data_IF_709329491673
#
_entry.id   IF_709329491673
#
_cell.length_a   1.000
_cell.length_b   1.000
_cell.length_c   1.000
_cell.angle_alpha   90.00
_cell.angle_beta   90.00
_cell.angle_gamma   90.00
#
_symmetry.space_group_name_H-M   'P 1'
#
loop_
_entity.id
_entity.type
_entity.pdbx_description
1 polymer ?
#
# COMPACT_ATOMS: atom_id res chain seq x y z
N UNK A 1 18.10 -34.29 13.88
CA UNK A 1 18.57 -32.49 13.67
C UNK A 1 17.94 -32.44 12.49
N UNK A 2 16.77 -31.43 12.21
CA UNK A 2 16.58 -31.35 10.69
C UNK A 2 17.41 -30.69 10.11
N UNK A 3 18.04 -31.51 9.25
CA UNK A 3 19.74 -31.06 8.24
C UNK A 3 19.37 -29.57 7.91
N UNK A 4 20.81 -29.21 8.17
CA UNK A 4 20.56 -27.29 7.72
C UNK A 4 19.91 -26.91 5.92
N UNK A 5 20.08 -28.42 5.07
CA UNK A 5 19.30 -27.54 4.22
C UNK A 5 17.89 -28.03 3.74
N UNK A 6 16.89 -28.53 5.12
CA UNK A 6 15.54 -28.45 5.39
C UNK A 6 15.31 -26.75 6.04
N UNK A 7 16.37 -26.42 7.07
CA UNK A 7 16.25 -24.97 7.29
C UNK A 7 16.31 -23.85 6.74
N UNK A 8 17.29 -24.08 5.41
CA UNK A 8 17.44 -23.42 4.61
C UNK A 8 16.50 -22.96 3.44
N UNK A 9 15.62 -24.38 2.84
CA UNK A 9 14.52 -24.68 2.22
C UNK A 9 13.38 -23.91 2.88
N UNK A 10 12.97 -23.82 4.20
CA UNK A 10 11.98 -23.28 4.95
C UNK A 10 12.14 -21.41 4.77
N UNK A 11 13.08 -20.95 5.18
CA UNK A 11 13.83 -20.04 4.99
C UNK A 11 13.18 -18.81 3.37
N UNK A 12 13.86 -19.77 2.77
CA UNK A 12 13.99 -19.38 1.15
C UNK A 12 12.08 -19.36 1.04
N UNK A 13 11.15 -20.55 1.52
CA UNK A 13 10.07 -20.60 1.59
C UNK A 13 9.58 -18.99 2.05
N UNK A 14 9.64 -18.90 3.43
CA UNK A 14 9.24 -17.77 3.82
C UNK A 14 9.65 -16.47 3.04
N UNK A 15 10.67 -16.06 2.39
CA UNK A 15 11.19 -15.07 1.36
C UNK A 15 10.12 -14.84 0.42
N UNK A 16 10.02 -16.41 -0.33
CA UNK A 16 9.11 -16.37 -1.81
C UNK A 16 7.46 -16.04 -1.42
N UNK A 17 7.16 -16.20 0.15
CA UNK A 17 5.65 -16.10 0.56
C UNK A 17 5.33 -14.52 0.50
N UNK A 18 6.25 -13.88 1.76
CA UNK A 18 6.62 -12.33 1.44
C UNK A 18 6.81 -11.68 0.04
N UNK A 19 7.48 -12.24 -0.63
CA UNK A 19 7.83 -11.22 -1.84
C UNK A 19 6.66 -11.56 -3.15
N UNK A 20 5.80 -12.29 -2.92
CA UNK A 20 4.20 -12.63 -3.29
C UNK A 20 3.47 -11.68 -2.96
N UNK A 21 3.40 -11.56 -1.37
CA UNK A 21 2.21 -10.83 -0.90
C UNK A 21 2.74 -9.04 -1.33
N UNK A 22 4.18 -9.17 -1.04
CA UNK A 22 5.02 -7.78 -1.56
C UNK A 22 4.72 -7.06 -2.87
N UNK A 23 4.72 -7.92 -3.93
CA UNK A 23 4.90 -8.09 -5.59
C UNK A 23 3.22 -7.28 -5.64
N UNK A 24 2.30 -7.90 -4.98
CA UNK A 24 0.89 -7.59 -5.10
C UNK A 24 0.07 -6.46 -4.40
N UNK A 25 0.85 -6.55 -3.23
CA UNK A 25 0.59 -5.37 -2.19
C UNK A 25 0.67 -4.17 -3.00
N UNK A 26 2.07 -3.83 -3.68
CA UNK A 26 2.35 -2.85 -4.34
C UNK A 26 2.46 -2.71 -5.86
N UNK A 27 1.22 -3.42 -6.15
CA UNK A 27 0.69 -3.55 -7.42
C UNK A 27 2.04 -3.66 -8.66
N UNK A 28 2.80 -4.78 -8.44
CA UNK A 28 3.50 -4.91 -9.53
C UNK A 28 4.31 -6.57 -8.93
N UNK A 29 5.74 -6.73 -8.87
CA UNK A 29 6.61 -7.69 -8.58
C UNK A 29 7.51 -7.76 -7.76
N UNK A 30 8.05 -8.58 -6.93
CA UNK A 30 9.54 -8.66 -6.39
C UNK A 30 10.11 -10.41 -6.71
N UNK A 31 11.29 -9.58 -7.53
CA UNK A 31 11.84 -11.42 -7.63
C UNK A 31 13.03 -11.37 -6.75
N UNK A 32 13.34 -13.23 -6.61
CA UNK A 32 14.33 -13.53 -5.93
C UNK A 32 15.35 -13.46 -6.69
N UNK A 33 16.35 -13.03 -6.87
CA UNK A 33 17.28 -12.91 -8.17
C UNK A 33 18.98 -13.67 -7.81
N UNK A 34 18.80 -13.74 -6.65
CA UNK A 34 20.35 -14.69 -6.32
C UNK A 34 20.44 -15.12 -4.53
N UNK A 35 20.65 -16.08 -4.11
CA UNK A 35 20.69 -16.58 -2.80
C UNK A 35 22.17 -16.55 -2.50
N UNK A 36 23.00 -16.32 -1.41
CA UNK A 36 24.09 -16.44 -0.66
C UNK A 36 23.57 -16.75 0.46
N UNK A 37 24.74 -18.00 0.88
CA UNK A 37 24.77 -18.38 2.28
C UNK A 37 26.53 -19.03 2.43
N UNK A 38 26.59 -19.13 3.68
CA UNK A 38 27.99 -19.47 4.13
C UNK A 38 28.99 -17.73 5.21
N UNK A 39 30.07 -18.75 5.54
CA UNK A 39 30.86 -18.16 6.68
C UNK A 39 31.77 -17.15 5.60
N UNK A 40 32.02 -17.12 4.39
CA UNK A 40 32.61 -16.80 3.79
C UNK A 40 32.03 -15.27 2.77
N UNK A 41 33.44 -14.58 2.39
CA UNK A 41 32.79 -13.19 1.77
C UNK A 41 33.19 -13.65 0.10
N UNK A 42 31.64 -13.35 -0.14
CA UNK A 42 30.97 -13.91 -1.28
C UNK A 42 30.62 -12.38 -2.55
N UNK A 43 31.32 -12.66 -3.66
CA UNK A 43 31.14 -11.40 -4.40
C UNK A 43 29.73 -11.22 -5.39
N UNK A 44 28.84 -10.71 -4.53
CA UNK A 44 27.31 -9.90 -4.87
C UNK A 44 27.48 -9.03 -5.90
N UNK A 45 27.02 -9.77 -7.03
CA UNK A 45 26.36 -8.50 -8.26
C UNK A 45 26.22 -9.06 -9.77
N UNK A 46 26.54 -10.49 -9.82
CA UNK A 46 26.56 -10.60 -11.60
C UNK A 46 24.86 -11.04 -11.86
N UNK A 47 23.99 -11.05 -10.80
CA UNK A 47 22.52 -11.03 -11.00
C UNK A 47 22.04 -10.28 -10.78
N UNK A 48 22.58 -9.12 -10.34
CA UNK A 48 21.95 -7.19 -9.97
C UNK A 48 21.33 -6.99 -11.45
N UNK A 49 22.16 -6.76 -13.00
CA UNK A 49 22.06 -6.65 -14.11
C UNK A 49 20.17 -7.40 -14.66
N UNK A 50 19.65 -8.49 -13.82
CA UNK A 50 18.78 -9.38 -13.91
C UNK A 50 17.68 -9.05 -13.48
N UNK A 51 18.20 -8.00 -11.74
CA UNK A 51 16.78 -7.39 -11.27
C UNK A 51 16.24 -6.36 -11.56
N UNK A 52 15.02 -7.14 -12.32
CA UNK A 52 14.14 -6.17 -12.08
C UNK A 52 12.90 -6.26 -11.14
N UNK A 53 12.39 -4.98 -10.80
CA UNK A 53 11.39 -4.76 -9.91
C UNK A 53 10.55 -3.29 -10.33
N UNK A 54 9.76 -3.95 -10.46
CA UNK A 54 8.34 -2.55 -11.05
C UNK A 54 7.96 -2.03 -9.56
N UNK A 55 8.45 -2.22 -8.47
CA UNK A 55 8.32 -1.36 -7.66
C UNK A 55 9.63 -0.71 -7.02
N UNK A 56 10.06 0.31 -7.42
CA UNK A 56 10.64 1.48 -7.08
C UNK A 56 10.94 1.79 -6.04
N UNK A 57 12.01 1.61 -5.14
CA UNK A 57 12.18 1.65 -3.94
C UNK A 57 13.75 2.65 -4.14
N UNK A 58 14.18 3.72 -3.80
CA UNK A 58 15.43 4.44 -3.57
C UNK A 58 15.62 4.77 -2.06
N UNK A 59 16.86 5.20 -1.75
CA UNK A 59 16.97 5.40 -0.22
C UNK A 59 16.82 4.37 0.88
N UNK A 60 17.46 4.46 1.71
CA UNK A 60 17.29 3.96 3.26
C UNK A 60 15.92 3.88 3.99
N UNK A 61 14.86 4.45 3.84
CA UNK A 61 13.80 5.07 4.04
C UNK A 61 12.41 4.58 3.13
N UNK A 62 12.44 4.13 1.82
CA UNK A 62 11.63 3.91 1.24
C UNK A 62 10.78 2.59 1.29
N UNK A 63 11.37 1.65 1.94
CA UNK A 63 10.51 0.36 2.32
C UNK A 63 9.42 0.18 3.23
N UNK A 64 8.18 0.52 2.73
CA UNK A 64 7.14 0.57 3.53
C UNK A 64 6.46 -0.89 3.19
N UNK A 65 5.93 -1.48 4.88
CA UNK A 65 4.98 -2.62 4.42
C UNK A 65 4.09 -2.48 5.76
N UNK A 66 3.76 -1.33 6.26
CA UNK A 66 2.55 -1.27 6.88
C UNK A 66 1.06 -1.66 6.12
N UNK A 67 0.58 -2.25 7.09
CA UNK A 67 -0.81 -2.93 6.47
C UNK A 67 -0.95 -3.60 5.80
N UNK A 68 0.37 -4.30 5.16
CA UNK A 68 0.47 -5.90 3.90
C UNK A 68 -0.29 -6.77 5.07
N UNK A 69 -1.20 -7.41 4.23
CA UNK A 69 -2.59 -8.31 4.31
C UNK A 69 -1.69 -9.65 5.00
N UNK A 70 -1.98 -10.31 5.99
CA UNK A 70 -1.67 -11.41 6.67
C UNK A 70 -2.50 -12.48 6.07
N UNK A 71 -1.93 -13.58 5.62
CA UNK A 71 -2.19 -14.59 4.20
C UNK A 71 -1.84 -15.90 5.07
N UNK A 72 -2.81 -16.60 5.55
CA UNK A 72 -3.05 -17.64 6.15
C UNK A 72 -3.44 -18.92 5.53
N UNK A 73 -4.46 -18.29 4.43
CA UNK A 73 -5.16 -19.99 3.49
C UNK A 73 -4.16 -19.77 2.44
N UNK A 74 -4.02 -21.02 2.49
CA UNK A 74 -3.21 -21.79 1.16
C UNK A 74 -3.24 -21.46 0.02
N UNK A 75 -4.04 -21.34 -0.77
CA UNK A 75 -4.84 -21.56 -1.84
C UNK A 75 -4.73 -20.01 -2.16
N UNK A 76 -4.86 -19.23 -1.37
CA UNK A 76 -4.83 -17.79 -1.53
C UNK A 76 -3.10 -17.54 -1.53
N UNK A 77 -2.26 -18.02 -0.98
CA UNK A 77 -0.54 -17.95 -0.95
C UNK A 77 -0.54 -18.56 -2.25
N UNK A 78 -1.06 -19.71 -2.93
CA UNK A 78 -0.78 -20.02 -4.22
C UNK A 78 -1.29 -19.14 -5.24
N UNK A 79 -2.21 -18.79 -5.50
CA UNK A 79 -2.80 -17.47 -6.37
C UNK A 79 -1.92 -16.25 -6.13
N UNK A 80 -1.45 -16.04 -4.99
CA UNK A 80 -0.41 -14.71 -5.06
C UNK A 80 1.09 -14.75 -5.84
N UNK A 81 1.57 -16.30 -5.58
CA UNK A 81 2.77 -16.76 -6.19
C UNK A 81 2.33 -16.66 -7.82
N UNK A 82 1.82 -17.55 -7.82
CA UNK A 82 1.24 -17.42 -9.64
C UNK A 82 0.81 -15.99 -10.27
N UNK A 83 0.35 -15.27 -9.66
CA UNK A 83 0.43 -14.22 -9.59
C UNK A 83 1.92 -13.10 -9.87
N UNK A 84 2.76 -13.64 -8.96
CA UNK A 84 3.94 -13.16 -9.13
C UNK A 84 4.83 -13.75 -10.10
N UNK A 85 4.69 -14.91 -10.64
CA UNK A 85 5.06 -15.22 -11.71
C UNK A 85 4.70 -14.70 -12.96
N UNK A 86 3.47 -14.68 -12.99
CA UNK A 86 2.64 -14.02 -14.33
C UNK A 86 3.36 -12.29 -14.50
N UNK A 87 3.40 -11.81 -13.63
CA UNK A 87 4.13 -10.37 -13.72
C UNK A 87 5.31 -10.51 -13.97
N UNK A 88 5.99 -10.99 -13.46
CA UNK A 88 7.75 -11.37 -14.33
C UNK A 88 7.67 -11.81 -15.48
N UNK A 89 6.94 -12.61 -16.21
CA UNK A 89 6.98 -13.24 -17.28
C UNK A 89 6.70 -12.38 -18.60
N UNK A 90 5.51 -11.47 -18.24
CA UNK A 90 4.74 -10.56 -19.04
C UNK A 90 5.70 -9.86 -20.09
N UNK A 91 7.06 -9.47 -19.73
CA UNK A 91 7.99 -8.59 -20.13
C UNK A 91 8.65 -10.32 -20.92
N UNK A 92 8.76 -10.73 -20.84
CA UNK A 92 9.86 -12.34 -21.11
C UNK A 92 8.92 -13.21 -22.06
N UNK A 93 7.55 -14.22 -21.82
CA UNK A 93 7.13 -14.26 -22.15
C UNK A 93 5.58 -14.92 -22.11
N UNK A 94 5.03 -14.58 -23.46
CA UNK A 94 3.37 -14.11 -23.40
C UNK A 94 3.11 -15.22 -22.82
N UNK A 95 3.33 -16.96 -23.82
CA UNK A 95 2.20 -18.19 -23.04
C UNK A 95 2.07 -18.28 -21.78
N UNK A 96 3.72 -18.34 -21.04
CA UNK A 96 3.57 -18.45 -19.26
C UNK A 96 3.45 -17.83 -19.19
N UNK A 97 3.36 -16.39 -18.94
CA UNK A 97 2.26 -15.10 -18.53
C UNK A 97 0.77 -15.34 -18.40
N UNK A 98 0.56 -15.69 -19.64
CA UNK A 98 -1.22 -16.25 -19.97
C UNK A 98 -1.51 -17.22 -18.89
N UNK A 99 -0.21 -18.44 -18.76
CA UNK A 99 -0.94 -19.77 -17.76
C UNK A 99 -0.58 -19.65 -16.69
N UNK A 100 0.53 -18.47 -16.35
CA UNK A 100 0.71 -18.09 -14.66
C UNK A 100 -0.65 -17.62 -13.85
N UNK A 101 -0.96 -16.36 -14.79
CA UNK A 101 -2.35 -15.86 -14.73
C UNK A 101 -3.81 -16.64 -14.88
N UNK A 102 -3.69 -17.78 -15.29
CA UNK A 102 -4.91 -18.38 -15.65
C UNK A 102 -4.70 -19.50 -14.56
N UNK A 103 -3.55 -20.15 -13.74
CA UNK A 103 -3.02 -20.61 -13.08
C UNK A 103 -3.95 -19.98 -11.35
N UNK A 104 -3.64 -18.74 -11.31
CA UNK A 104 -4.45 -17.92 -10.14
C UNK A 104 -6.05 -18.49 -10.43
N UNK A 105 -6.56 -18.45 -10.78
CA UNK A 105 -8.09 -18.75 -11.11
C UNK A 105 -8.24 -20.47 -11.24
N UNK A 106 -7.47 -21.15 -11.71
CA UNK A 106 -7.51 -22.76 -12.10
C UNK A 106 -7.38 -23.36 -10.51
N UNK A 107 -6.56 -22.76 -10.01
CA UNK A 107 -6.05 -23.45 -9.02
C UNK A 107 -7.13 -23.41 -7.63
N UNK A 108 -8.15 -22.75 -7.93
CA UNK A 108 -9.37 -22.43 -6.95
C UNK A 108 -10.79 -23.16 -7.63
N UNK A 109 -10.71 -24.07 -8.31
CA UNK A 109 -11.70 -25.07 -8.71
C UNK A 109 -11.27 -26.33 -9.01
N UNK A 110 -12.00 -27.49 -8.57
CA UNK A 110 -12.08 -28.72 -8.65
C UNK A 110 -12.56 -29.29 -10.03
N UNK A 111 -13.62 -28.06 -10.02
CA UNK A 111 -14.09 -29.09 -11.54
C UNK A 111 -14.13 -27.72 -13.10
N UNK A 112 -13.81 -28.05 -14.17
CA UNK A 112 -13.46 -27.48 -14.68
C UNK A 112 -15.28 -26.27 -15.58
N UNK A 113 -15.96 -26.86 -15.20
CA UNK A 113 -17.31 -26.07 -16.48
C UNK A 113 -17.58 -24.93 -15.28
N UNK A 114 -17.65 -24.82 -13.77
CA UNK A 114 -17.58 -23.44 -13.41
C UNK A 114 -16.73 -22.25 -13.39
N UNK A 115 -15.71 -22.95 -14.16
CA UNK A 115 -14.49 -21.78 -14.57
C UNK A 115 -14.70 -20.90 -15.73
N UNK A 116 -15.20 -21.45 -16.59
CA UNK A 116 -15.88 -20.54 -17.97
C UNK A 116 -16.98 -19.62 -17.75
N UNK A 117 -18.25 -20.65 -16.86
CA UNK A 117 -19.27 -19.14 -16.45
C UNK A 117 -18.74 -18.75 -15.43
N UNK A 118 -17.53 -18.52 -14.97
CA UNK A 118 -16.71 -17.29 -13.98
C UNK A 118 -16.27 -16.56 -14.96
N UNK A 119 -15.63 -16.77 -15.98
CA UNK A 119 -15.11 -15.90 -17.10
C UNK A 119 -16.27 -14.80 -17.56
N UNK A 120 -16.86 -15.84 -18.36
CA UNK A 120 -17.90 -14.51 -19.04
C UNK A 120 -18.70 -13.70 -17.56
N UNK A 121 -19.16 -14.38 -16.76
CA UNK A 121 -19.62 -13.57 -15.63
C UNK A 121 -19.04 -12.08 -15.36
N UNK A 122 -17.55 -12.14 -15.61
CA UNK A 122 -16.57 -11.20 -15.19
C UNK A 122 -15.97 -10.33 -16.23
N UNK A 123 -16.27 -10.66 -17.29
CA UNK A 123 -15.55 -9.82 -18.53
C UNK A 123 -16.31 -8.55 -18.57
N UNK A 124 -17.45 -8.39 -18.35
CA UNK A 124 -17.82 -6.80 -18.27
C UNK A 124 -17.50 -5.92 -17.25
N UNK A 125 -16.60 -6.57 -16.04
CA UNK A 125 -16.32 -5.60 -15.00
C UNK A 125 -14.64 -5.37 -14.90
N UNK A 126 -14.47 -5.68 -16.05
CA UNK A 126 -12.60 -5.21 -16.12
C UNK A 126 -12.40 -4.03 -16.77
N UNK A 127 -11.75 -3.02 -15.69
CA UNK A 127 -11.75 -1.61 -16.38
C UNK A 127 -10.90 -1.17 -17.08
N UNK A 128 -9.69 -2.34 -17.26
CA UNK A 128 -8.87 -1.47 -18.37
C UNK A 128 -9.20 -1.50 -19.62
N UNK A 129 -9.26 0.01 -20.21
CA UNK A 129 -9.15 0.33 -21.52
C UNK A 129 -8.93 -0.95 -22.50
N UNK A 130 -7.34 -1.25 -22.94
CA UNK A 130 -7.12 -2.63 -23.49
C UNK A 130 -7.66 -3.80 -23.40
N UNK A 131 -8.31 -4.47 -22.37
CA UNK A 131 -8.76 -5.36 -22.21
C UNK A 131 -9.88 -5.20 -22.49
N UNK A 132 -11.10 -3.91 -22.28
CA UNK A 132 -12.20 -3.66 -23.03
C UNK A 132 -12.55 -3.93 -24.55
N UNK A 133 -11.02 -3.04 -24.93
CA UNK A 133 -11.03 -3.16 -26.44
C UNK A 133 -10.54 -4.61 -26.99
N UNK A 134 -10.33 -5.35 -26.40
CA UNK A 134 -10.16 -6.49 -26.84
C UNK A 134 -11.11 -7.82 -26.70
N UNK A 135 -11.97 -7.59 -25.54
CA UNK A 135 -13.53 -8.22 -25.65
C UNK A 135 -14.64 -7.37 -26.69
N UNK A 136 -13.98 -6.55 -27.25
CA UNK A 136 -14.95 -5.87 -28.04
C UNK A 136 -14.39 -6.51 -29.51
N UNK A 137 -13.61 -6.93 -29.79
CA UNK A 137 -12.80 -7.76 -30.79
C UNK A 137 -13.05 -8.84 -31.04
N UNK A 138 -12.63 -9.47 -30.21
CA UNK A 138 -13.62 -11.14 -29.96
C UNK A 138 -14.94 -11.11 -30.10
N UNK A 139 -15.67 -10.13 -29.31
CA UNK A 139 -17.07 -10.08 -29.53
C UNK A 139 -17.87 -9.93 -31.22
N UNK A 140 -16.99 -8.90 -31.79
CA UNK A 140 -16.63 -8.13 -33.07
C UNK A 140 -16.90 -10.07 -33.68
N UNK A 141 -15.72 -10.63 -33.74
CA UNK A 141 -15.77 -12.06 -34.61
C UNK A 141 -16.48 -12.79 -34.37
N UNK A 142 -17.35 -12.89 -33.55
CA UNK A 142 -18.68 -14.05 -33.51
C UNK A 142 -18.02 -14.88 -32.19
N UNK A 143 -16.91 -14.30 -31.02
CA UNK A 143 -16.38 -15.47 -30.45
C UNK A 143 -17.22 -15.60 -28.98
N UNK A 144 -17.13 -16.60 -28.58
CA UNK A 144 -17.94 -16.75 -26.92
C UNK A 144 -16.27 -16.36 -26.17
N UNK A 145 -16.02 -15.22 -26.04
CA UNK A 145 -15.18 -14.79 -25.22
C UNK A 145 -14.15 -16.10 -24.04
N UNK A 146 -15.51 -15.84 -23.14
CA UNK A 146 -15.44 -17.07 -21.77
C UNK A 146 -15.08 -18.06 -22.15
N UNK A 147 -15.39 -18.97 -23.41
CA UNK A 147 -15.23 -20.03 -23.34
C UNK A 147 -13.33 -20.19 -24.35
N UNK A 148 -13.24 -19.21 -25.07
CA UNK A 148 -12.25 -18.57 -25.98
C UNK A 148 -11.24 -18.69 -24.94
N UNK A 149 -10.81 -17.73 -24.34
CA UNK A 149 -10.24 -18.28 -22.75
C UNK A 149 -9.32 -18.62 -22.33
N UNK A 150 -10.90 -19.97 -21.96
CA UNK A 150 -10.74 -21.43 -21.05
C UNK A 150 -10.10 -22.12 -21.84
N UNK A 151 -10.53 -22.02 -22.90
CA UNK A 151 -9.73 -22.98 -24.23
C UNK A 151 -8.26 -22.54 -24.23
N UNK A 152 -8.57 -21.50 -24.94
CA UNK A 152 -6.63 -20.73 -24.89
C UNK A 152 -5.84 -21.38 -23.43
N UNK A 153 -6.22 -20.81 -22.67
CA UNK A 153 -5.73 -21.76 -21.32
C UNK A 153 -5.39 -22.64 -20.83
N UNK A 154 -6.01 -23.56 -21.55
CA UNK A 154 -5.76 -25.22 -21.93
C UNK A 154 -4.57 -25.63 -22.39
N UNK A 155 -4.32 -24.29 -23.47
CA UNK A 155 -3.24 -24.82 -25.04
C UNK A 155 -2.31 -24.04 -24.37
N UNK A 156 -2.24 -23.41 -23.56
CA UNK A 156 -1.39 -22.45 -24.02
C UNK A 156 0.13 -23.28 -23.94
N UNK A 157 0.23 -23.70 -22.99
CA UNK A 157 1.16 -24.58 -22.80
C UNK A 157 1.31 -26.22 -22.33
N UNK A 158 0.08 -26.06 -21.29
CA UNK A 158 0.42 -27.71 -20.65
C UNK A 158 -0.65 -28.96 -21.11
N UNK A 159 -1.39 -28.70 -21.92
CA UNK A 159 -1.78 -29.81 -22.85
C UNK A 159 -1.82 -30.07 -24.19
N UNK A 160 -0.43 -29.94 -24.97
CA UNK A 160 0.02 -31.05 -26.04
C UNK A 160 -0.92 -32.52 -26.13
N UNK A 161 -2.34 -32.80 -26.07
CA UNK A 161 -3.31 -33.43 -26.74
C UNK A 161 -2.82 -33.53 -27.83
N UNK A 162 -2.59 -35.27 -28.41
CA UNK A 162 -2.76 -35.61 -30.10
C UNK A 162 -3.45 -35.38 -30.47
N UNK A 163 -3.45 -34.29 -31.16
CA UNK A 163 -5.30 -33.54 -32.13
C UNK A 163 -6.02 -32.64 -31.66
N UNK A 164 -5.02 -31.84 -30.62
CA UNK A 164 -5.96 -30.98 -30.01
C UNK A 164 -5.46 -29.16 -30.70
N UNK A 165 -5.80 -28.26 -30.74
CA UNK A 165 -5.34 -27.27 -31.15
C UNK A 165 -4.33 -26.93 -30.41
N UNK A 166 -2.85 -27.09 -30.80
CA UNK A 166 -1.84 -26.47 -29.67
C UNK A 166 -1.20 -25.36 -29.79
N UNK A 167 -1.09 -24.35 -28.86
CA UNK A 167 -0.01 -23.19 -29.43
C UNK A 167 0.96 -23.74 -29.99
N UNK A 168 1.38 -23.56 -31.05
CA UNK A 168 2.50 -23.61 -31.69
C UNK A 168 3.50 -22.34 -31.99
N UNK A 169 4.75 -22.24 -30.65
CA UNK A 169 5.66 -21.36 -30.76
C UNK A 169 6.75 -21.21 -31.95
N UNK A 170 6.49 -21.69 -33.13
CA UNK A 170 6.62 -21.04 -33.97
C UNK A 170 5.89 -20.91 -35.32
N UNK A 171 4.54 -20.59 -34.91
CA UNK A 171 3.59 -19.99 -35.28
C UNK A 171 3.48 -18.75 -35.24
N UNK A 172 3.50 -17.77 -35.92
CA UNK A 172 3.49 -16.67 -35.65
C UNK A 172 1.98 -15.90 -34.91
N UNK A 173 1.12 -16.31 -35.82
CA UNK A 173 -0.49 -16.26 -35.63
C UNK A 173 -0.87 -16.43 -34.06
N UNK A 174 -0.06 -17.47 -33.55
CA UNK A 174 -0.84 -18.14 -32.12
C UNK A 174 0.15 -17.44 -31.21
N UNK A 175 1.15 -16.63 -31.30
CA UNK A 175 2.00 -15.88 -30.54
C UNK A 175 1.30 -14.67 -30.39
N UNK A 176 0.33 -14.15 -31.79
CA UNK A 176 -0.06 -12.72 -31.41
C UNK A 176 -1.19 -12.79 -30.96
N UNK A 177 -1.96 -13.94 -31.20
CA UNK A 177 -3.10 -14.35 -30.59
C UNK A 177 -3.08 -14.51 -28.98
N UNK A 178 -1.88 -15.09 -28.27
CA UNK A 178 -1.62 -15.40 -27.07
C UNK A 178 -1.41 -13.91 -26.13
N UNK A 179 -0.27 -13.24 -27.41
CA UNK A 179 0.01 -11.81 -27.00
C UNK A 179 -0.99 -10.77 -26.16
N UNK A 180 -2.19 -10.92 -27.31
CA UNK A 180 -3.34 -9.98 -27.37
C UNK A 180 -4.50 -10.44 -26.23
N UNK A 181 -4.65 -11.48 -26.05
CA UNK A 181 -5.05 -11.90 -24.76
C UNK A 181 -4.94 -12.19 -23.50
N UNK A 182 -3.37 -11.97 -23.28
CA UNK A 182 -2.67 -12.00 -22.53
C UNK A 182 -3.14 -10.77 -21.28
N UNK A 183 -3.43 -9.25 -22.10
CA UNK A 183 -4.26 -8.66 -21.02
C UNK A 183 -5.51 -8.89 -20.66
N UNK A 184 -6.10 -9.60 -21.34
CA UNK A 184 -7.96 -10.25 -20.78
C UNK A 184 -7.31 -10.94 -19.18
N UNK A 185 -6.69 -12.18 -19.13
CA UNK A 185 -5.75 -12.97 -18.59
C UNK A 185 -5.30 -12.43 -17.04
N UNK A 186 -4.66 -11.12 -17.32
CA UNK A 186 -3.97 -10.80 -16.40
C UNK A 186 -5.31 -10.05 -14.87
N UNK A 187 -5.54 -9.41 -16.13
CA UNK A 187 -7.06 -8.29 -15.60
C UNK A 187 -8.26 -9.50 -14.63
N UNK A 188 -8.32 -10.30 -15.69
CA UNK A 188 -9.38 -11.71 -15.13
C UNK A 188 -8.80 -12.35 -13.59
N UNK A 189 -7.35 -12.74 -13.57
CA UNK A 189 -6.72 -12.87 -12.17
C UNK A 189 -6.34 -12.23 -11.26
N UNK A 190 -6.40 -10.29 -11.90
CA UNK A 190 -6.33 -9.42 -11.05
C UNK A 190 -7.64 -9.29 -10.04
N UNK A 191 -8.82 -9.61 -10.58
CA UNK A 191 -10.03 -9.07 -10.55
C UNK A 191 -10.23 -10.46 -9.54
N UNK A 192 -9.80 -11.86 -8.94
CA UNK A 192 -10.19 -12.60 -8.84
C UNK A 192 -9.35 -13.09 -7.66
N UNK A 193 -7.92 -12.34 -7.11
CA UNK A 193 -7.37 -12.06 -6.44
C UNK A 193 -8.25 -10.85 -5.57
N UNK A 194 -8.01 -9.45 -6.07
CA UNK A 194 -8.91 -8.49 -5.20
C UNK A 194 -10.33 -8.55 -4.59
N UNK A 195 -11.30 -9.30 -5.53
CA UNK A 195 -12.71 -9.59 -5.35
C UNK A 195 -12.97 -10.77 -4.56
N UNK A 196 -12.70 -12.35 -5.00
CA UNK A 196 -13.11 -13.35 -5.01
C UNK A 196 -12.39 -13.42 -3.87
N UNK A 197 -10.83 -13.43 -3.80
CA UNK A 197 -10.05 -13.87 -2.64
C UNK A 197 -9.98 -12.51 -1.82
N UNK A 198 -10.55 -11.12 -1.83
CA UNK A 198 -10.39 -10.25 -1.03
C UNK A 198 -8.82 -10.02 -0.47
N UNK A 199 -7.83 -9.99 -1.08
CA UNK A 199 -6.59 -9.38 -0.86
C UNK A 199 -6.63 -8.17 -1.21
N UNK A 200 -6.39 -7.30 -0.58
CA UNK A 200 -6.18 -5.93 -0.74
C UNK A 200 -4.77 -5.62 -1.52
N UNK A 201 -4.98 -4.50 -1.96
CA UNK A 201 -3.75 -3.63 -2.55
C UNK A 201 -3.20 -2.30 -1.17
N UNK A 202 -2.34 -1.92 -1.74
CA UNK A 202 -2.11 -0.56 -0.78
C UNK A 202 -2.61 0.30 -1.03
N UNK A 203 -3.24 0.08 -2.35
CA UNK A 203 -4.19 1.52 -2.85
C UNK A 203 -5.71 1.43 -2.07
N UNK A 204 -5.70 0.08 -1.90
CA UNK A 204 -7.32 -0.52 -1.36
C UNK A 204 -7.43 -0.93 0.04
N UNK A 205 -6.00 -0.53 0.65
CA UNK A 205 -6.30 -0.16 2.33
C UNK A 205 -6.26 0.84 2.39
N UNK A 206 -5.20 2.22 1.70
CA UNK A 206 -5.47 3.61 1.81
C UNK A 206 -6.47 4.04 1.73
N UNK A 207 -7.59 3.07 0.83
CA UNK A 207 -9.05 4.24 0.20
C UNK A 207 -9.76 3.39 1.57
N UNK A 208 -9.58 2.77 2.15
CA UNK A 208 -10.46 1.73 2.73
C UNK A 208 -10.60 1.88 4.50
N UNK A 209 -9.44 1.60 4.57
CA UNK A 209 -9.18 2.08 6.49
C UNK A 209 -9.08 2.53 7.09
N UNK A 210 -9.95 2.28 8.09
CA UNK A 210 -10.22 2.87 9.68
C UNK A 210 -8.79 3.13 10.15
N UNK A 211 -8.06 4.45 9.98
CA UNK A 211 -7.05 4.59 10.67
C UNK A 211 -7.30 4.87 12.48
N UNK A 212 -8.69 5.19 12.55
CA UNK A 212 -8.77 5.80 13.66
C UNK A 212 -9.15 4.35 14.88
N UNK A 213 -9.16 3.16 14.30
CA UNK A 213 -9.30 1.90 14.85
C UNK A 213 -8.65 1.70 15.94
N UNK A 214 -7.40 1.54 16.03
CA UNK A 214 -6.88 1.69 17.29
C UNK A 214 -6.88 2.42 18.65
N UNK A 215 -7.26 3.47 18.39
CA UNK A 215 -7.71 4.52 19.15
C UNK A 215 -9.25 4.46 19.52
N UNK A 216 -10.28 3.96 18.53
CA UNK A 216 -12.04 4.01 19.11
C UNK A 216 -12.13 3.33 20.26
N UNK A 217 -11.69 2.74 21.40
CA UNK A 217 -11.80 2.27 22.54
C UNK A 217 -11.29 3.23 23.33
N UNK A 218 -10.68 4.65 23.19
CA UNK A 218 -10.23 5.61 24.34
C UNK A 218 -11.92 6.23 24.13
N UNK A 219 -12.49 6.08 23.31
CA UNK A 219 -14.20 7.09 23.31
C UNK A 219 -15.39 6.58 24.21
N UNK A 220 -15.83 7.21 24.57
CA UNK A 220 -17.16 6.40 25.25
C UNK A 220 -17.75 5.75 23.75
N UNK A 221 -18.29 4.54 24.08
CA UNK A 221 -19.11 4.02 23.14
C UNK A 221 -20.20 4.67 22.11
N UNK A 222 -21.11 5.39 23.42
CA UNK A 222 -22.34 6.29 23.20
C UNK A 222 -21.68 7.52 21.65
N UNK A 223 -20.52 7.87 22.15
CA UNK A 223 -19.91 9.12 21.90
C UNK A 223 -19.35 8.87 20.24
N UNK A 224 -18.74 7.09 20.50
CA UNK A 224 -18.20 6.81 19.29
C UNK A 224 -19.23 6.67 18.29
N UNK A 225 -20.23 5.52 18.52
CA UNK A 225 -21.43 5.76 17.53
C UNK A 225 -22.04 7.23 16.95
N UNK A 226 -22.40 7.77 17.81
CA UNK A 226 -22.89 9.19 17.31
C UNK A 226 -21.73 9.80 16.44
N UNK A 227 -20.94 9.55 16.54
CA UNK A 227 -19.28 10.13 15.68
C UNK A 227 -19.67 9.07 13.98
N UNK A 228 -19.39 8.20 14.19
CA UNK A 228 -19.15 6.93 12.99
C UNK A 228 -20.75 7.52 12.31
N UNK A 229 -21.97 7.50 13.29
CA UNK A 229 -23.03 7.98 12.20
C UNK A 229 -23.06 9.57 11.25
N UNK A 230 -22.00 10.57 12.05
CA UNK A 230 -21.82 11.54 11.32
C UNK A 230 -22.67 12.67 12.65
N UNK A 231 -22.93 12.13 13.33
CA UNK A 231 -23.21 13.52 14.65
C UNK A 231 -22.40 13.98 15.30
N UNK A 232 -22.59 15.24 16.04
CA UNK A 232 -22.12 15.77 17.24
C UNK A 232 -21.89 15.65 18.43
N UNK A 233 -21.37 14.32 19.45
CA UNK A 233 -21.43 14.19 20.96
C UNK A 233 -20.94 15.02 21.13
N UNK A 234 -21.00 15.00 22.80
CA UNK A 234 -20.44 16.34 24.09
C UNK A 234 -18.83 16.03 23.63
N UNK A 235 -17.87 17.03 23.69
CA UNK A 235 -16.68 16.91 23.49
C UNK A 235 -15.71 15.89 25.04
N UNK A 236 -16.59 16.12 26.20
CA UNK A 236 -16.48 15.85 27.02
C UNK A 236 -16.26 13.95 27.23
N UNK A 237 -16.84 13.27 26.27
CA UNK A 237 -17.16 11.96 26.38
C UNK A 237 -16.45 11.67 25.12
N UNK A 238 -15.30 12.16 24.58
CA UNK A 238 -13.80 11.88 23.89
C UNK A 238 -12.92 11.59 24.34
N UNK A 239 -12.63 11.71 25.89
CA UNK A 239 -11.52 11.25 26.45
C UNK A 239 -10.36 11.55 25.96
N UNK A 240 -10.43 12.31 25.03
CA UNK A 240 -9.12 13.27 24.31
C UNK A 240 -8.26 14.34 24.96
N UNK A 241 -9.04 14.65 25.42
CA UNK A 241 -8.57 16.17 26.57
C UNK A 241 -7.66 15.36 27.40
N UNK A 242 -6.58 16.59 26.90
CA UNK A 242 -5.05 16.14 28.19
C UNK A 242 -4.21 14.96 28.06
N UNK A 243 -4.78 14.40 26.95
CA UNK A 243 -3.97 13.05 26.71
C UNK A 243 -2.58 13.53 25.84
N UNK A 244 -1.57 12.78 26.74
CA UNK A 244 -0.20 12.59 25.87
C UNK A 244 0.49 12.20 24.79
N UNK A 245 0.57 13.15 23.97
CA UNK A 245 0.51 12.11 22.87
C UNK A 245 2.24 12.67 21.99
N UNK A 246 2.74 11.41 21.74
CA UNK A 246 3.64 12.09 20.41
C UNK A 246 3.97 12.11 19.11
N UNK A 247 4.24 13.27 18.54
CA UNK A 247 3.99 13.27 17.12
C UNK A 247 5.49 12.75 16.39
N UNK A 248 5.32 12.06 15.35
CA UNK A 248 6.36 11.11 14.96
C UNK A 248 6.30 11.55 13.23
N UNK A 249 7.43 11.73 12.39
CA UNK A 249 7.71 11.62 11.01
C UNK A 249 7.61 9.80 10.83
N UNK A 250 7.32 8.72 9.95
CA UNK A 250 7.23 7.40 9.81
C UNK A 250 8.68 7.56 8.69
N UNK A 251 9.89 7.20 8.82
CA UNK A 251 9.71 6.09 10.43
C UNK A 251 10.50 6.06 10.98
N UNK A 252 11.07 7.59 11.21
CA UNK A 252 12.06 8.50 12.33
C UNK A 252 11.20 8.82 13.57
N UNK A 253 12.51 8.23 14.66
CA UNK A 253 12.04 9.09 16.29
C UNK A 253 11.00 10.32 16.04
N UNK A 254 9.99 10.90 16.81
CA UNK A 254 9.82 12.06 17.46
C UNK A 254 11.18 12.90 17.42
N UNK A 255 10.99 14.33 16.90
CA UNK A 255 11.87 15.54 16.78
C UNK A 255 12.10 15.30 18.55
N UNK A 256 12.50 16.52 19.09
CA UNK A 256 12.34 16.80 20.42
C UNK A 256 11.54 17.69 20.30
N UNK A 257 10.52 17.50 21.46
CA UNK A 257 9.92 18.58 21.47
C UNK A 257 7.70 18.02 21.11
N UNK A 258 8.40 16.72 20.54
CA UNK A 258 7.41 16.86 19.69
C UNK A 258 7.11 14.74 20.53
N UNK A 259 7.51 14.19 21.27
CA UNK A 259 7.32 12.89 21.56
C UNK A 259 6.67 12.71 22.62
N UNK A 260 6.04 13.87 23.33
CA UNK A 260 5.10 13.82 24.24
C UNK A 260 4.44 15.27 23.98
N UNK A 261 3.21 16.00 23.39
CA UNK A 261 2.29 16.67 23.85
C UNK A 261 1.34 16.68 24.22
N UNK A 262 0.85 17.57 24.80
CA UNK A 262 -0.55 17.58 25.39
C UNK A 262 -1.27 17.76 24.58
N UNK A 263 -2.62 16.84 24.01
CA UNK A 263 -3.77 17.17 23.57
C UNK A 263 -4.97 17.83 24.06
N UNK A 264 -5.44 18.61 23.16
CA UNK A 264 -6.60 19.92 23.33
C UNK A 264 -7.88 19.17 22.01
N UNK A 265 -8.88 18.99 22.93
CA UNK A 265 -10.40 18.90 21.73
C UNK A 265 -10.58 20.30 21.58
N UNK A 266 -10.61 20.92 20.48
CA UNK A 266 -10.65 22.30 19.97
C UNK A 266 -12.46 22.60 19.36
N UNK A 267 -12.77 21.73 18.82
CA UNK A 267 -13.93 21.50 17.89
C UNK A 267 -14.34 20.02 17.75
N UNK A 268 -15.48 19.84 17.67
CA UNK A 268 -16.50 18.65 17.38
C UNK A 268 -17.55 18.71 16.11
N UNK A 269 -17.66 18.18 15.03
CA UNK A 269 -18.98 18.55 14.04
C UNK A 269 -18.47 17.25 12.99
N UNK A 270 -20.01 16.79 12.82
CA UNK A 270 -19.80 16.16 11.35
C UNK A 270 -19.41 14.97 11.97
N UNK A 271 -19.80 14.07 12.91
CA UNK A 271 -18.55 13.32 13.14
C UNK A 271 -16.94 13.33 12.80
N UNK A 272 -16.27 14.45 13.09
CA UNK A 272 -15.30 14.49 13.45
C UNK A 272 -14.74 15.71 14.71
N UNK A 273 -14.13 15.08 15.08
CA UNK A 273 -12.95 15.78 16.39
C UNK A 273 -11.49 16.87 15.85
N UNK A 274 -11.71 18.41 15.29
CA UNK A 274 -10.80 19.01 16.21
C UNK A 274 -9.72 18.69 17.31
N UNK A 275 -8.65 18.77 17.31
CA UNK A 275 -7.36 18.31 18.22
C UNK A 275 -6.59 19.28 17.76
N UNK A 276 -5.94 19.80 18.96
CA UNK A 276 -4.62 20.52 19.10
C UNK A 276 -3.26 20.24 19.72
N UNK A 277 -2.65 19.67 19.34
CA UNK A 277 -1.38 19.27 20.04
C UNK A 277 -0.28 19.95 20.47
N UNK A 278 -0.29 20.43 21.98
CA UNK A 278 0.80 21.62 22.18
C UNK A 278 2.00 20.70 22.46
N UNK A 279 3.27 21.53 22.35
CA UNK A 279 4.40 21.18 23.15
C UNK A 279 4.53 21.68 24.88
N UNK A 280 5.25 21.09 25.75
CA UNK A 280 5.30 21.60 26.89
C UNK A 280 5.55 22.86 27.18
N UNK A 281 6.12 23.27 26.24
CA UNK A 281 6.74 24.77 26.43
C UNK A 281 5.45 25.69 26.00
N UNK A 282 4.26 25.51 25.63
CA UNK A 282 3.68 26.14 24.67
C UNK A 282 3.97 26.97 23.81
N UNK A 283 4.81 26.04 22.88
CA UNK A 283 6.01 27.21 21.67
C UNK A 283 5.44 26.38 20.27
N UNK A 284 4.78 25.48 20.16
CA UNK A 284 4.51 24.31 18.57
C UNK A 284 2.97 24.38 19.42
N UNK A 285 2.47 24.42 18.73
CA UNK A 285 1.06 23.67 17.94
C UNK A 285 1.16 23.52 16.60
N UNK A 286 0.57 21.77 16.51
CA UNK A 286 -0.07 21.41 16.13
C UNK A 286 -1.61 20.95 15.57
N UNK A 287 -2.07 21.74 14.58
CA UNK A 287 -4.10 21.19 14.50
C UNK A 287 -4.05 19.72 13.69
N UNK A 288 -4.88 18.94 14.27
CA UNK A 288 -5.27 18.00 13.59
C UNK A 288 -6.74 17.79 13.54
N UNK A 289 -7.37 17.03 11.92
CA UNK A 289 -8.85 16.71 12.13
C UNK A 289 -8.65 15.07 12.36
N UNK A 290 -9.09 13.90 13.36
CA UNK A 290 -9.75 12.80 13.57
C UNK A 290 -11.78 12.69 13.11
N UNK A 291 -11.10 12.33 11.86
CA UNK A 291 -12.71 12.27 10.95
C UNK A 291 -13.16 10.78 11.46
N UNK A 292 -14.02 10.39 12.15
CA UNK A 292 -14.59 8.90 12.93
C UNK A 292 -15.65 8.27 11.88
N UNK A 293 -16.05 9.45 11.17
CA UNK A 293 -17.14 8.58 10.28
C UNK A 293 -16.27 8.05 8.90
N UNK A 294 -14.91 8.85 8.62
CA UNK A 294 -14.51 7.91 7.26
C UNK A 294 -13.48 7.11 7.55
N UNK A 295 -13.21 7.02 9.14
CA UNK A 295 -11.77 6.79 9.84
C UNK A 295 -10.21 7.02 9.28
N UNK A 296 -10.60 8.53 9.16
CA UNK A 296 -9.15 9.24 8.58
C UNK A 296 -8.52 10.03 9.18
N UNK A 297 -7.30 10.38 9.48
CA UNK A 297 -6.73 11.63 10.14
C UNK A 297 -6.00 12.48 9.23
N UNK A 298 -6.28 13.69 9.49
CA UNK A 298 -6.04 15.13 8.50
C UNK A 298 -4.63 15.98 8.92
N UNK A 299 -4.16 16.10 9.04
CA UNK A 299 -2.66 17.47 9.28
C UNK A 299 -3.56 18.45 8.44
N UNK A 300 -3.69 19.74 9.29
CA UNK A 300 -3.96 21.24 8.93
C UNK A 300 -3.06 21.91 9.48
N UNK A 301 -1.90 21.34 8.21
CA UNK A 301 -0.80 22.56 8.64
C UNK A 301 -0.70 23.81 8.57
N UNK A 302 -1.99 24.43 7.93
CA UNK A 302 -2.10 25.73 7.92
C UNK A 302 -2.70 26.34 9.02
N UNK A 303 -3.03 25.82 9.61
CA UNK A 303 -3.67 26.02 11.23
C UNK A 303 -2.94 25.37 12.45
N UNK A 304 -1.44 25.41 11.89
CA UNK A 304 -0.65 25.14 13.09
C UNK A 304 0.80 25.58 12.70
N UNK A 305 1.11 26.39 13.97
CA UNK A 305 1.80 27.59 14.28
C UNK A 305 2.85 26.99 15.32
N UNK A 306 3.66 28.15 15.01
CA UNK A 306 4.68 28.54 16.13
C UNK A 306 3.97 29.65 17.44
N UNK A 307 4.31 29.50 18.33
CA UNK A 307 3.57 30.36 19.52
C UNK A 307 4.37 30.96 20.19
N UNK A 308 4.04 31.86 20.86
CA UNK A 308 4.41 32.91 22.21
C UNK A 308 3.73 33.02 23.18
N UNK A 309 4.11 32.55 24.32
CA UNK A 309 3.66 32.86 25.64
C UNK A 309 4.29 33.94 26.63
N UNK A 310 4.00 34.47 27.48
CA UNK A 310 4.45 35.16 27.89
C UNK A 310 6.10 34.64 28.95
N UNK A 311 5.63 33.28 29.24
CA UNK A 311 7.18 32.68 30.28
C UNK A 311 8.08 32.19 28.95
N UNK A 312 7.69 31.67 28.23
CA UNK A 312 8.40 31.33 26.82
C UNK A 312 8.40 32.11 25.55
N UNK A 313 9.46 31.95 24.86
CA UNK A 313 9.29 32.15 23.38
C UNK A 313 10.10 30.27 22.86
N UNK A 314 9.43 30.59 21.52
CA UNK A 314 10.08 29.76 20.28
C UNK A 314 11.94 29.78 20.27
N UNK A 315 12.31 28.97 20.60
CA UNK A 315 13.76 28.53 20.46
C UNK A 315 14.30 28.08 19.19
N UNK A 316 15.83 28.03 18.62
CA UNK A 316 15.87 27.02 17.53
C UNK A 316 15.11 25.89 17.27
N UNK A 317 15.35 25.50 18.09
CA UNK A 317 15.14 23.96 18.28
C UNK A 317 13.81 23.54 17.92
N UNK A 318 12.69 24.63 18.23
CA UNK A 318 11.31 24.38 18.46
C UNK A 318 11.08 24.76 16.99
N UNK A 319 11.67 26.18 16.39
CA UNK A 319 11.42 26.22 14.77
C UNK A 319 12.36 25.04 14.14
N UNK A 320 13.16 24.55 14.17
CA UNK A 320 13.72 23.02 13.17
C UNK A 320 12.82 22.45 13.23
N UNK A 321 12.54 22.19 14.66
CA UNK A 321 11.13 20.68 15.04
C UNK A 321 9.87 21.19 13.83
N UNK A 322 8.97 22.06 13.96
CA UNK A 322 8.11 22.68 13.41
C UNK A 322 8.24 22.86 12.13
N UNK A 323 9.36 23.17 11.39
CA UNK A 323 9.24 23.17 9.75
C UNK A 323 10.01 22.03 9.18
N UNK A 324 10.60 21.27 9.99
CA UNK A 324 11.04 19.95 9.35
C UNK A 324 9.49 19.44 9.36
N UNK A 325 8.29 19.20 10.24
CA UNK A 325 7.07 18.77 10.36
C UNK A 325 6.69 19.25 8.97
N UNK A 326 6.42 20.18 8.83
CA UNK A 326 5.80 20.79 8.08
C UNK A 326 6.27 20.97 6.59
N UNK A 327 7.50 20.73 6.11
CA UNK A 327 7.98 20.68 4.66
C UNK A 327 8.32 19.22 4.32
N UNK A 328 8.90 18.35 5.42
CA UNK A 328 8.83 17.21 5.19
C UNK A 328 6.95 16.68 4.89
N UNK A 329 6.29 16.77 5.36
CA UNK A 329 4.63 16.63 5.24
C UNK A 329 3.91 17.01 4.07
N UNK A 330 4.89 18.44 3.69
CA UNK A 330 4.71 18.73 1.86
C UNK A 330 4.84 17.73 1.14
N UNK A 331 6.24 17.51 1.58
CA UNK A 331 7.06 16.38 0.68
C UNK A 331 6.58 14.75 0.95
N UNK A 332 5.37 14.66 1.06
CA UNK A 332 5.03 13.30 1.18
C UNK A 332 5.13 12.41 2.55
N UNK A 333 5.75 13.06 3.37
CA UNK A 333 6.23 12.53 4.62
C UNK A 333 4.73 12.13 5.62
N UNK A 334 4.38 10.32 6.44
CA UNK A 334 3.72 10.83 6.80
C UNK A 334 3.58 10.83 8.13
N UNK A 335 2.68 11.72 8.89
CA UNK A 335 2.65 11.78 10.43
C UNK A 335 2.08 10.74 10.82
N UNK A 336 2.92 10.87 11.82
CA UNK A 336 1.93 9.45 13.05
C UNK A 336 1.87 10.25 14.25
N UNK A 337 0.60 9.83 15.23
CA UNK A 337 0.31 10.07 16.22
C UNK A 337 0.79 8.33 17.04
N UNK A 338 1.46 8.86 18.36
CA UNK A 338 1.93 8.39 19.22
C UNK A 338 1.23 8.10 20.49
N UNK A 339 0.65 7.13 20.68
CA UNK A 339 0.19 7.31 22.22
C UNK A 339 0.60 5.90 22.85
N UNK A 340 0.88 5.57 24.63
CA UNK A 340 2.00 4.48 24.87
C UNK A 340 0.47 3.80 25.08
N UNK A 341 1.01 2.04 24.58
CA UNK A 341 0.14 1.09 25.04
C UNK A 341 -0.93 0.91 23.93
N UNK A 342 -0.54 1.83 22.76
CA UNK A 342 -1.56 1.99 21.82
C UNK A 342 -0.95 1.79 20.35
N UNK A 343 -1.78 0.97 19.51
CA UNK A 343 -1.07 0.63 18.07
C UNK A 343 -0.96 2.73 17.38
N UNK A 344 0.27 3.22 16.94
CA UNK A 344 0.20 4.39 15.89
C UNK A 344 -0.58 4.49 15.20
N UNK A 345 -1.18 5.59 15.01
CA UNK A 345 -2.19 6.13 13.90
C UNK A 345 -1.28 6.97 12.77
N UNK A 346 -1.38 7.02 11.78
CA UNK A 346 -1.42 7.57 10.68
C UNK A 346 -2.35 8.53 10.01
N UNK A 347 -1.24 9.84 9.66
CA UNK A 347 -2.24 10.80 8.86
C UNK A 347 -2.02 10.78 7.50
N UNK A 348 -3.60 10.90 6.45
CA UNK A 348 -3.40 11.17 5.26
C UNK A 348 -2.06 12.01 4.87
N UNK A 349 -1.64 11.65 3.88
CA UNK A 349 -0.60 12.28 2.51
C UNK A 349 -1.42 13.26 2.59
N UNK A 350 -0.80 14.35 2.82
CA UNK A 350 -1.14 15.73 2.04
C UNK A 350 -0.43 16.09 0.72
N UNK A 351 -1.44 16.36 -0.18
CA UNK A 351 -0.98 16.63 -1.91
C UNK A 351 -0.96 17.86 -2.13
N UNK A 352 -0.03 18.71 -1.79
CA UNK A 352 -0.04 20.49 -2.09
C UNK A 352 -0.19 20.61 -3.64
N UNK A 353 -1.93 21.39 -3.64
CA UNK A 353 -2.17 21.87 -4.30
C UNK A 353 -1.68 23.36 -5.00
N UNK A 354 -1.01 23.65 -6.16
CA UNK A 354 -0.21 25.03 -6.49
C UNK A 354 1.13 25.40 -5.50
N UNK A 355 1.59 24.52 -4.86
CA UNK A 355 2.42 24.76 -4.27
C UNK A 355 4.01 23.78 -5.23
N UNK A 356 5.17 24.50 -5.69
CA UNK A 356 6.37 23.77 -6.00
C UNK A 356 6.99 23.09 -4.27
N UNK A 357 6.73 22.14 -4.38
CA UNK A 357 7.76 21.73 -3.57
C UNK A 357 9.17 21.72 -2.87
N UNK A 358 9.70 22.43 -2.20
CA UNK A 358 11.74 22.47 -1.53
C UNK A 358 11.88 21.66 -1.33
N UNK A 359 13.30 21.47 -1.88
CA UNK A 359 14.20 20.59 -0.90
C UNK A 359 14.06 20.78 0.68
N UNK A 360 12.89 19.89 1.39
CA UNK A 360 12.48 20.18 2.59
C UNK A 360 13.65 20.14 3.51
N UNK A 361 15.00 20.21 3.42
CA UNK A 361 16.19 20.33 4.00
C UNK A 361 16.67 21.99 4.02
N UNK A 362 16.44 22.18 2.65
CA UNK A 362 17.01 23.23 2.41
C UNK A 362 15.83 24.74 2.74
N UNK A 363 14.81 24.56 3.09
CA UNK A 363 13.63 25.13 3.23
C UNK A 363 14.07 25.36 4.88
N UNK A 364 14.10 24.27 6.12
CA UNK A 364 14.24 24.03 7.06
C UNK A 364 15.43 25.15 7.32
N UNK A 365 16.23 24.79 6.96
CA UNK A 365 17.62 25.44 7.25
C UNK A 365 17.67 27.25 7.27
N UNK A 366 16.70 27.41 6.21
CA UNK A 366 16.32 28.86 5.49
C UNK A 366 15.43 29.64 6.60
N UNK A 367 14.49 28.47 7.15
CA UNK A 367 13.66 28.98 8.51
C UNK A 367 14.42 29.19 9.61
N UNK A 368 15.10 28.31 10.28
CA UNK A 368 16.36 28.79 11.05
C UNK A 368 17.08 30.16 11.12
N UNK A 369 17.62 29.87 9.96
CA UNK A 369 18.52 31.10 9.81
C UNK A 369 17.55 32.37 9.84
N UNK A 370 16.34 32.97 8.86
CA UNK A 370 15.18 34.00 9.22
C UNK A 370 15.09 34.39 10.75
N UNK A 371 14.90 33.01 11.48
CA UNK A 371 14.38 33.03 13.01
C UNK A 371 15.71 34.04 13.79
N UNK A 372 17.11 33.21 13.43
CA UNK A 372 18.24 33.62 14.23
C UNK A 372 18.16 35.03 13.89
N UNK A 373 18.28 35.94 12.06
CA UNK A 373 18.42 37.18 12.26
C UNK A 373 17.63 37.85 13.23
N UNK A 374 16.24 37.31 13.20
CA UNK A 374 15.15 38.19 13.80
C UNK A 374 15.60 38.06 15.48
N UNK A 375 15.99 37.21 15.78
CA UNK A 375 16.79 37.43 17.34
C UNK A 375 17.76 38.65 18.13
N UNK A 376 19.04 38.97 16.38
CA UNK A 376 19.70 40.01 16.35
C UNK A 376 19.23 40.80 16.10
#
# INVERSE_FOLDING_TARGET
>A
MPGAMQRRDECLSRLYRFTSVLGWFRHGFVDVVDIMHGSRATVFGVGTRLAHSSVGQSGSKSFDCNYMPIIEDENVRIALAFWREGERLSGVHDSYAFLSYFKVIESQYQDGRGRADWFTRNLDHLPEERAVARIAELRAAGEDVGRHLYDSGRNAVAHASFGGDIVDPDIPFDRRRIAADLVLMRELARRYIAHELNVPTARSVYASRNRLEPWEPLIDPQALATLKAGGTPDSALLELEGLRVGLRLWPDDPLPGLGAMTMRVDAVHEGAARVLLFNDRMTMMFALVLDFRNGQVHTQLDNSCLLQNDEHRPVEQDVRAFYTVFHRVIGNAVVELLLEGREPIDCEVVIPVNILPRNPTEAVEEAVEAFIRQQQ
#
